data_IF_191017324275
#
_entry.id   IF_191017324275
#
_cell.length_a   1.000
_cell.length_b   1.000
_cell.length_c   1.000
_cell.angle_alpha   90.00
_cell.angle_beta   90.00
_cell.angle_gamma   90.00
#
_symmetry.space_group_name_H-M   'P 1'
#
loop_
_entity.id
_entity.type
_entity.pdbx_description
1 polymer ?
#
# COMPACT_ATOMS: atom_id res chain seq x y z
N UNK A 1 -21.56 16.85 -12.80
CA UNK A 1 -21.60 15.84 -12.19
C UNK A 1 -20.69 15.18 -11.37
N UNK A 2 -20.26 15.69 -9.81
CA UNK A 2 -19.26 15.18 -8.96
C UNK A 2 -19.33 13.32 -8.99
N UNK A 3 -18.63 13.08 -9.69
CA UNK A 3 -18.97 11.58 -8.85
C UNK A 3 -17.88 11.51 -7.55
N UNK A 4 -19.01 11.26 -6.35
CA UNK A 4 -18.33 11.08 -5.29
C UNK A 4 -17.71 9.29 -5.03
N UNK A 5 -16.86 8.61 -4.90
CA UNK A 5 -16.24 8.46 -5.11
C UNK A 5 -16.50 7.76 -3.27
N UNK A 6 -17.40 7.07 -3.10
CA UNK A 6 -17.02 6.13 -1.46
C UNK A 6 -16.41 5.38 -1.77
N UNK A 7 -15.08 5.61 -1.66
CA UNK A 7 -14.13 4.59 -0.98
C UNK A 7 -13.87 4.66 0.39
N UNK A 8 -14.71 3.28 0.64
CA UNK A 8 -14.49 3.16 1.99
C UNK A 8 -13.05 2.63 2.00
N UNK A 9 -12.16 3.67 2.73
CA UNK A 9 -10.98 3.31 3.49
C UNK A 9 -11.04 2.75 4.45
N UNK A 10 -10.21 1.53 4.15
CA UNK A 10 -10.43 0.71 5.10
C UNK A 10 -10.17 1.36 6.42
N UNK A 11 -11.00 0.91 7.70
CA UNK A 11 -10.11 1.78 9.15
C UNK A 11 -8.89 1.13 9.32
N UNK A 12 -8.04 2.22 9.38
CA UNK A 12 -6.85 1.39 9.75
C UNK A 12 -6.82 1.59 11.21
N UNK A 13 -7.27 0.07 11.91
CA UNK A 13 -7.43 0.21 13.33
C UNK A 13 -6.18 -0.01 13.77
N UNK A 14 -6.45 1.19 14.77
CA UNK A 14 -5.22 1.20 15.83
C UNK A 14 -4.58 0.07 16.51
N UNK A 15 -5.60 -1.09 16.63
CA UNK A 15 -5.02 -2.76 17.12
C UNK A 15 -3.89 -2.89 16.05
N UNK A 16 -3.07 -3.12 17.11
CA UNK A 16 -1.43 -3.55 16.15
C UNK A 16 -1.80 -5.06 14.85
N UNK A 17 -2.50 -5.19 14.68
CA UNK A 17 -2.01 -6.53 13.52
C UNK A 17 -1.07 -6.12 13.08
N UNK A 18 0.26 -6.93 12.86
CA UNK A 18 1.36 -6.51 11.76
C UNK A 18 1.16 -7.12 10.65
N UNK A 19 1.10 -5.85 9.31
CA UNK A 19 0.55 -5.86 8.09
C UNK A 19 1.63 -7.60 7.59
N UNK A 20 0.82 -8.81 7.19
CA UNK A 20 1.57 -9.83 7.16
C UNK A 20 1.97 -9.67 5.45
N UNK A 21 2.87 -10.20 4.97
CA UNK A 21 3.50 -10.36 3.84
C UNK A 21 1.61 -10.86 3.07
N UNK A 22 1.64 -12.18 3.53
CA UNK A 22 0.08 -12.47 2.50
C UNK A 22 -1.49 -11.60 2.57
N UNK A 23 -1.30 -10.69 3.56
CA UNK A 23 -2.25 -9.14 3.83
C UNK A 23 -2.05 -8.54 2.33
N UNK A 24 -0.58 -7.82 2.23
CA UNK A 24 -0.16 -7.34 1.62
C UNK A 24 -0.36 -7.94 -0.22
N UNK A 25 0.00 -9.24 -0.45
CA UNK A 25 -0.04 -9.71 -1.39
C UNK A 25 -1.41 -9.66 -1.89
N UNK A 26 -2.32 -10.12 -1.28
CA UNK A 26 -3.71 -9.55 -1.51
C UNK A 26 -4.30 -8.89 -1.93
N UNK A 27 -3.93 -7.74 -1.14
CA UNK A 27 -4.09 -6.22 -1.26
C UNK A 27 -3.58 -5.61 -2.71
N UNK A 28 -2.40 -6.39 -3.24
CA UNK A 28 -1.97 -5.80 -4.48
C UNK A 28 -2.23 -6.90 -5.68
N UNK A 29 -2.44 -8.20 -5.32
CA UNK A 29 -2.99 -8.98 -6.64
C UNK A 29 -4.41 -8.65 -6.31
N UNK A 30 -5.58 -8.03 -6.05
CA UNK A 30 -6.56 -7.58 -6.16
C UNK A 30 -6.96 -5.84 -6.67
N UNK A 31 -5.69 -5.42 -7.07
CA UNK A 31 -5.92 -4.11 -7.29
C UNK A 31 -6.29 -3.92 -9.04
N UNK A 32 -7.28 -3.01 -9.05
CA UNK A 32 -7.76 -2.68 -9.90
C UNK A 32 -6.89 -1.86 -11.15
N UNK A 33 -6.15 -2.38 -11.55
CA UNK A 33 -5.38 -2.59 -12.72
C UNK A 33 -5.58 -1.34 -13.71
N UNK A 34 -6.41 -1.53 -14.22
CA UNK A 34 -7.05 -0.62 -15.22
C UNK A 34 -7.34 0.77 -14.87
N UNK A 35 -6.92 1.62 -13.21
CA UNK A 35 -7.40 2.80 -13.10
C UNK A 35 -5.98 3.36 -13.46
N UNK A 36 -6.39 4.73 -13.23
CA UNK A 36 -5.05 6.36 -13.50
C UNK A 36 -4.57 6.29 -13.03
N UNK A 37 -3.28 6.70 -13.19
CA UNK A 37 -2.29 6.46 -11.75
C UNK A 37 -2.30 7.84 -10.55
N UNK A 38 -1.80 7.30 -9.44
CA UNK A 38 -1.98 8.22 -8.51
C UNK A 38 -1.48 9.12 -8.17
N UNK A 39 -1.55 10.28 -7.44
CA UNK A 39 -0.64 11.28 -6.99
C UNK A 39 0.76 11.00 -6.93
N UNK A 40 0.96 9.47 -6.66
CA UNK A 40 2.48 8.97 -6.37
C UNK A 40 3.15 8.55 -7.71
N UNK A 41 2.63 8.89 -9.03
CA UNK A 41 3.22 8.79 -10.14
C UNK A 41 3.14 7.28 -10.51
N UNK A 42 2.38 6.49 -9.57
CA UNK A 42 2.83 4.55 -9.93
C UNK A 42 1.35 4.21 -10.22
N UNK A 43 1.75 3.55 -11.64
CA UNK A 43 0.64 2.82 -12.59
C UNK A 43 -0.33 1.71 -11.44
N UNK A 44 -1.50 1.82 -11.50
CA UNK A 44 -1.63 0.38 -10.63
C UNK A 44 -1.58 -1.13 -11.09
N UNK A 45 -1.29 -0.66 -12.50
CA UNK A 45 -1.09 -2.25 -12.82
C UNK A 45 0.75 -2.76 -12.75
N UNK A 46 1.46 -1.62 -12.55
CA UNK A 46 3.15 -2.53 -11.79
C UNK A 46 3.41 -2.66 -10.77
N UNK A 47 2.20 -2.17 -9.31
CA UNK A 47 2.11 -2.59 -8.20
C UNK A 47 1.34 -3.85 -8.58
N UNK A 48 0.13 -4.04 -9.66
CA UNK A 48 -0.21 -5.81 -9.94
C UNK A 48 0.46 -6.70 -9.93
N UNK A 49 1.43 -6.59 -11.48
CA UNK A 49 2.40 -6.95 -12.15
C UNK A 49 3.67 -7.37 -11.01
N UNK A 50 3.74 -6.54 -10.17
CA UNK A 50 5.40 -6.91 -9.39
C UNK A 50 4.83 -7.64 -7.73
N UNK A 51 3.49 -7.52 -7.72
CA UNK A 51 2.78 -8.01 -6.48
C UNK A 51 3.74 -8.85 -5.22
N UNK A 52 3.87 -9.92 -6.14
CA UNK A 52 4.81 -11.16 -5.25
C UNK A 52 6.01 -10.63 -4.92
N UNK A 53 6.91 -9.48 -5.52
CA UNK A 53 8.11 -8.84 -5.36
C UNK A 53 8.10 -7.88 -4.15
N UNK A 54 6.86 -7.37 -3.84
CA UNK A 54 6.40 -6.12 -3.50
C UNK A 54 5.99 -6.23 -2.51
N UNK A 55 5.26 -7.53 -1.89
CA UNK A 55 4.66 -7.91 -0.75
C UNK A 55 5.52 -7.60 0.40
N UNK A 56 6.73 -8.44 0.31
CA UNK A 56 7.43 -9.01 1.55
C UNK A 56 8.04 -7.21 1.97
N UNK A 57 8.50 -6.66 0.95
CA UNK A 57 9.22 -5.55 1.23
C UNK A 57 8.48 -4.36 1.36
N UNK A 58 7.14 -3.90 1.00
CA UNK A 58 6.29 -2.94 1.90
C UNK A 58 5.80 -3.56 3.00
N UNK A 59 5.16 -4.91 3.86
CA UNK A 59 5.37 -5.47 4.66
C UNK A 59 5.69 -5.03 6.04
N UNK A 60 7.55 -4.62 5.60
CA UNK A 60 8.04 -4.27 6.51
C UNK A 60 8.29 -2.70 6.57
N UNK A 61 8.34 -2.15 5.59
CA UNK A 61 8.58 -0.72 5.51
C UNK A 61 7.20 -0.36 6.28
N UNK A 62 6.05 -0.49 6.03
CA UNK A 62 4.71 -0.27 6.56
C UNK A 62 4.88 -0.48 8.43
N UNK A 63 4.98 -1.85 8.67
CA UNK A 63 5.14 -1.94 9.59
C UNK A 63 6.27 -1.71 11.19
N UNK A 64 7.50 -1.24 9.99
CA UNK A 64 8.25 -0.68 11.14
C UNK A 64 7.99 1.01 10.73
N UNK A 65 7.35 1.68 9.77
CA UNK A 65 6.84 2.61 9.89
C UNK A 65 5.80 2.90 11.51
N UNK A 66 5.11 2.34 11.08
CA UNK A 66 4.11 2.09 12.31
C UNK A 66 4.59 1.56 13.64
N UNK A 67 5.77 1.13 13.50
CA UNK A 67 6.31 0.66 14.98
C UNK A 67 7.11 1.80 15.54
N UNK A 68 7.78 2.35 14.26
CA UNK A 68 8.98 3.76 14.63
C UNK A 68 8.60 4.81 14.53
N UNK A 69 7.19 5.18 13.94
CA UNK A 69 6.93 6.40 13.70
C UNK A 69 8.04 7.32 12.62
N UNK A 70 9.33 6.24 12.19
CA UNK A 70 9.31 7.10 11.27
C UNK A 70 9.40 6.71 9.58
N UNK A 71 9.61 7.62 9.01
CA UNK A 71 8.94 6.94 7.64
C UNK A 71 10.39 6.62 6.90
N UNK A 72 10.91 6.09 6.24
CA UNK A 72 12.33 5.78 5.21
C UNK A 72 12.16 7.18 4.40
N UNK A 73 12.93 7.89 5.02
CA UNK A 73 13.17 9.36 4.10
C UNK A 73 14.44 8.83 3.78
N UNK A 74 14.47 8.72 1.75
CA UNK A 74 15.63 9.04 1.22
C UNK A 74 16.84 10.00 1.75
N UNK A 75 16.02 11.18 2.03
CA UNK A 75 16.58 12.47 2.16
C UNK A 75 17.78 12.10 3.15
N UNK A 76 17.89 11.04 4.09
CA UNK A 76 19.15 11.09 5.37
C UNK A 76 20.03 10.13 5.02
N UNK A 77 20.23 9.99 3.63
CA UNK A 77 21.82 9.22 3.36
C UNK A 77 22.62 9.84 2.81
#
# INVERSE_FOLDING_TARGET
MRKNYIGTTPAFCRESALLTELYILNCLQYLVWEKAMGPDGIHPKLLHECHEKLALPVAFIVNSSVNTGETLSLENR
#
